data_IF_121189384632
#
_entry.id   IF_121189384632
#
_cell.length_a   1.000
_cell.length_b   1.000
_cell.length_c   1.000
_cell.angle_alpha   90.00
_cell.angle_beta   90.00
_cell.angle_gamma   90.00
#
_symmetry.space_group_name_H-M   'P 1'
#
loop_
_entity.id
_entity.type
_entity.pdbx_description
1 polymer ?
#
# COMPACT_ATOMS: atom_id res chain seq x y z
N UNK A 1 -26.02 -76.28 47.36
CA UNK A 1 -27.17 -75.19 46.51
C UNK A 1 -26.81 -74.27 47.24
N UNK A 2 -25.86 -73.85 47.47
CA UNK A 2 -25.85 -71.99 48.48
C UNK A 2 -24.74 -71.21 47.32
N UNK A 3 -23.73 -71.83 46.60
CA UNK A 3 -23.06 -70.78 46.33
C UNK A 3 -23.16 -70.30 45.01
N UNK A 4 -24.18 -70.75 44.45
CA UNK A 4 -25.32 -70.11 43.14
C UNK A 4 -25.57 -68.55 43.66
N UNK A 5 -26.50 -68.69 44.19
CA UNK A 5 -27.05 -67.65 45.04
C UNK A 5 -25.93 -66.24 45.44
N UNK A 6 -24.40 -67.02 45.84
CA UNK A 6 -23.56 -65.73 46.29
C UNK A 6 -23.05 -65.27 45.62
N UNK A 7 -22.36 -65.74 44.57
CA UNK A 7 -21.94 -65.48 42.95
C UNK A 7 -23.07 -64.27 42.43
N UNK A 8 -24.52 -64.97 42.17
CA UNK A 8 -25.36 -63.44 41.68
C UNK A 8 -25.61 -62.43 42.60
N UNK A 9 -25.37 -62.49 43.52
CA UNK A 9 -25.55 -61.35 44.64
C UNK A 9 -24.06 -60.21 44.26
N UNK A 10 -22.75 -61.67 44.19
CA UNK A 10 -21.77 -60.59 44.08
C UNK A 10 -21.68 -59.88 42.39
N UNK A 11 -22.35 -60.35 41.27
CA UNK A 11 -22.49 -59.68 40.20
C UNK A 11 -23.20 -58.41 40.74
N UNK A 12 -24.17 -58.46 40.85
CA UNK A 12 -25.44 -57.69 41.31
C UNK A 12 -24.31 -56.43 41.91
N UNK A 13 -23.92 -56.71 43.03
CA UNK A 13 -22.93 -55.51 43.58
C UNK A 13 -22.19 -54.55 42.72
N UNK A 14 -21.64 -55.31 41.81
CA UNK A 14 -20.61 -55.14 40.96
C UNK A 14 -20.92 -54.15 39.41
N UNK A 15 -22.63 -54.90 39.50
CA UNK A 15 -22.99 -54.34 38.03
C UNK A 15 -23.37 -52.39 38.57
N UNK A 16 -23.89 -53.15 39.86
CA UNK A 16 -24.45 -51.28 40.28
C UNK A 16 -23.26 -50.57 40.93
N UNK A 17 -22.17 -50.87 40.88
CA UNK A 17 -20.99 -49.97 41.20
C UNK A 17 -20.43 -49.37 40.17
N UNK A 18 -20.62 -50.28 39.10
CA UNK A 18 -20.70 -49.95 37.46
C UNK A 18 -21.16 -48.80 37.30
N UNK A 19 -22.54 -48.79 37.46
CA UNK A 19 -23.45 -47.45 37.16
C UNK A 19 -23.38 -46.45 37.98
N UNK A 20 -23.45 -46.41 39.37
CA UNK A 20 -22.41 -45.56 39.72
C UNK A 20 -21.45 -44.83 39.80
N UNK A 21 -20.67 -45.60 39.32
CA UNK A 21 -19.36 -44.61 38.59
C UNK A 21 -19.13 -44.12 37.58
N UNK A 22 -20.28 -44.69 36.45
CA UNK A 22 -20.58 -43.85 35.36
C UNK A 22 -21.68 -42.67 35.38
N UNK A 23 -22.32 -42.70 36.46
CA UNK A 23 -23.01 -41.78 36.90
C UNK A 23 -22.13 -40.72 37.02
N UNK A 24 -21.15 -40.60 38.03
CA UNK A 24 -20.33 -39.93 38.72
C UNK A 24 -19.61 -39.35 37.30
N UNK A 25 -19.05 -40.19 36.70
CA UNK A 25 -18.17 -39.58 35.48
C UNK A 25 -18.98 -38.94 34.95
N UNK A 26 -20.46 -39.02 33.83
CA UNK A 26 -21.15 -38.45 33.13
C UNK A 26 -22.16 -36.94 34.21
N UNK A 27 -21.96 -37.02 35.29
CA UNK A 27 -22.47 -35.52 36.12
C UNK A 27 -21.09 -34.59 36.41
N UNK A 28 -19.83 -35.44 36.42
CA UNK A 28 -18.38 -34.50 36.40
C UNK A 28 -18.15 -34.18 35.16
N UNK A 29 -18.95 -34.62 33.74
CA UNK A 29 -18.94 -33.94 32.39
C UNK A 29 -19.39 -32.72 32.25
N UNK A 30 -20.93 -33.09 32.69
CA UNK A 30 -21.77 -31.89 32.75
C UNK A 30 -21.39 -30.99 33.54
N UNK A 31 -20.91 -30.85 34.64
CA UNK A 31 -20.68 -29.92 35.59
C UNK A 31 -19.15 -28.89 34.97
N UNK A 32 -18.72 -29.97 34.06
CA UNK A 32 -17.48 -29.32 33.24
C UNK A 32 -17.65 -28.81 31.90
N UNK A 33 -19.23 -29.44 30.92
CA UNK A 33 -19.37 -29.12 29.63
C UNK A 33 -20.06 -27.36 30.22
N UNK A 34 -21.00 -27.11 31.44
CA UNK A 34 -21.67 -26.07 31.96
C UNK A 34 -20.64 -24.58 32.07
N UNK A 35 -19.52 -25.35 33.06
CA UNK A 35 -18.03 -24.29 33.21
C UNK A 35 -17.36 -24.06 31.99
N UNK A 36 -16.98 -24.26 30.61
CA UNK A 36 -17.09 -24.87 29.41
C UNK A 36 -18.23 -23.71 28.75
N UNK A 37 -18.82 -24.03 28.84
CA UNK A 37 -20.01 -22.88 27.76
C UNK A 37 -20.08 -21.31 28.30
N UNK A 38 -19.96 -21.29 29.94
CA UNK A 38 -20.15 -20.20 30.65
C UNK A 38 -18.74 -19.24 29.95
N UNK A 39 -17.77 -19.91 29.91
CA UNK A 39 -16.51 -19.64 29.75
C UNK A 39 -16.45 -19.21 28.36
N UNK A 40 -17.11 -19.91 27.43
CA UNK A 40 -17.41 -19.59 26.16
C UNK A 40 -17.77 -18.38 25.09
N UNK A 41 -19.34 -18.07 26.09
CA UNK A 41 -20.16 -16.76 26.47
C UNK A 41 -19.43 -15.83 26.24
N UNK A 42 -18.47 -15.45 27.67
CA UNK A 42 -17.83 -14.56 28.03
C UNK A 42 -16.47 -14.06 26.85
N UNK A 43 -15.93 -15.10 26.29
CA UNK A 43 -14.85 -15.30 25.07
C UNK A 43 -15.80 -14.56 23.62
N UNK A 44 -16.87 -14.99 23.58
CA UNK A 44 -17.91 -14.63 22.21
C UNK A 44 -18.09 -12.94 22.26
N UNK A 45 -18.64 -12.97 23.62
CA UNK A 45 -19.11 -11.45 23.88
C UNK A 45 -17.64 -10.32 23.52
N UNK A 46 -17.01 -10.77 24.24
CA UNK A 46 -15.40 -9.99 24.22
C UNK A 46 -15.16 -10.09 22.93
N UNK A 47 -15.21 -11.04 21.81
CA UNK A 47 -15.01 -11.24 20.43
C UNK A 47 -15.37 -10.25 19.97
N UNK A 48 -17.26 -10.24 20.12
CA UNK A 48 -18.02 -8.74 19.41
C UNK A 48 -18.05 -7.35 19.78
N UNK A 49 -17.15 -7.50 20.92
CA UNK A 49 -17.01 -5.60 21.45
C UNK A 49 -15.53 -5.88 20.88
N UNK A 50 -15.03 -6.28 20.33
CA UNK A 50 -12.83 -5.95 19.88
C UNK A 50 -13.75 -6.26 18.79
N UNK A 51 -14.56 -6.47 17.84
CA UNK A 51 -14.60 -6.47 16.58
C UNK A 51 -15.63 -4.89 16.14
N UNK A 52 -16.46 -4.85 17.18
CA UNK A 52 -16.93 -3.74 17.24
C UNK A 52 -16.51 -2.02 17.42
N UNK A 53 -15.40 -2.17 18.33
CA UNK A 53 -14.34 -1.15 18.05
C UNK A 53 -13.31 -0.98 17.37
N UNK A 54 -12.87 -2.32 16.36
CA UNK A 54 -12.43 -1.99 15.61
C UNK A 54 -12.71 -1.19 14.59
N UNK A 55 -14.10 -1.50 14.34
CA UNK A 55 -14.93 -1.12 13.21
C UNK A 55 -15.26 0.29 13.72
N UNK A 56 -15.69 0.61 14.72
CA UNK A 56 -15.62 2.00 15.18
C UNK A 56 -14.23 3.11 14.50
N UNK A 57 -13.15 2.34 15.38
CA UNK A 57 -11.82 3.09 15.06
C UNK A 57 -11.56 2.99 13.51
N UNK A 58 -11.66 2.03 12.92
CA UNK A 58 -11.19 2.23 11.33
C UNK A 58 -12.03 3.42 10.89
N UNK A 59 -13.31 3.77 11.09
CA UNK A 59 -14.51 4.86 10.69
C UNK A 59 -14.24 6.03 11.41
N UNK A 60 -14.30 5.88 12.45
CA UNK A 60 -13.47 7.47 13.02
C UNK A 60 -12.30 8.02 12.38
N UNK A 61 -10.92 6.97 11.93
CA UNK A 61 -10.04 7.29 10.96
C UNK A 61 -10.09 8.38 9.91
N UNK A 62 -10.81 7.51 9.23
CA UNK A 62 -11.22 7.73 8.06
C UNK A 62 -11.89 9.34 8.22
N UNK A 63 -12.70 9.84 8.93
CA UNK A 63 -13.31 11.02 8.69
C UNK A 63 -12.16 12.35 9.19
N UNK A 64 -11.24 11.53 9.93
CA UNK A 64 -10.43 12.47 10.48
C UNK A 64 -9.31 12.90 9.07
N UNK A 65 -8.83 11.78 8.35
CA UNK A 65 -7.90 11.69 7.36
C UNK A 65 -8.60 12.65 6.16
N UNK A 66 -10.10 12.18 6.03
CA UNK A 66 -11.24 12.92 5.02
C UNK A 66 -11.08 14.55 5.23
N UNK A 67 -11.24 15.11 6.58
CA UNK A 67 -11.14 16.41 7.12
C UNK A 67 -9.93 16.68 6.75
N UNK A 68 -8.47 16.03 7.51
CA UNK A 68 -7.37 16.72 6.50
C UNK A 68 -7.17 16.76 4.98
N UNK A 69 -7.54 15.74 4.56
CA UNK A 69 -6.96 16.09 2.98
C UNK A 69 -8.05 17.24 2.05
N UNK A 70 -9.32 17.20 2.62
CA UNK A 70 -10.17 18.35 2.26
C UNK A 70 -9.79 19.46 3.00
N UNK A 71 -8.76 20.28 4.24
CA UNK A 71 -8.53 21.03 4.51
C UNK A 71 -7.31 21.70 3.55
N UNK A 72 -6.62 20.22 2.82
CA UNK A 72 -5.26 20.57 2.68
C UNK A 72 -5.26 20.68 0.75
N UNK A 73 -6.50 20.32 0.34
CA UNK A 73 -7.31 20.21 -0.86
C UNK A 73 -7.63 22.14 -1.12
N UNK A 74 -8.14 22.82 -0.35
CA UNK A 74 -9.13 23.75 0.00
C UNK A 74 -8.00 24.82 0.01
N UNK A 75 -6.84 24.38 0.83
CA UNK A 75 -5.48 25.29 0.65
C UNK A 75 -4.78 25.54 -0.86
N UNK A 76 -4.56 24.27 -1.10
CA UNK A 76 -4.08 23.92 -2.73
C UNK A 76 -4.86 24.97 -3.82
N UNK A 77 -6.11 24.85 -3.89
CA UNK A 77 -6.59 25.68 -4.46
C UNK A 77 -6.51 27.04 -4.35
N UNK A 78 -6.69 27.41 -2.78
CA UNK A 78 -6.62 28.95 -2.75
C UNK A 78 -5.31 29.35 -3.68
N UNK A 79 -4.28 28.59 -3.18
CA UNK A 79 -2.58 28.79 -3.61
C UNK A 79 -2.86 29.48 -4.84
N UNK A 80 -3.32 28.35 -5.48
CA UNK A 80 -3.38 27.79 -7.25
C UNK A 80 -4.03 29.58 -7.78
N UNK A 81 -4.64 29.92 -7.45
CA UNK A 81 -5.88 30.91 -7.84
C UNK A 81 -5.11 32.38 -7.27
N UNK A 82 -4.15 32.56 -6.48
CA UNK A 82 -3.28 33.57 -5.85
C UNK A 82 -2.08 33.58 -7.02
N UNK A 83 -1.05 33.12 -7.12
CA UNK A 83 -0.22 32.49 -7.93
C UNK A 83 -0.54 33.29 -9.35
N UNK A 84 -2.42 32.54 -9.87
CA UNK A 84 -2.39 32.80 -11.24
C UNK A 84 -2.99 33.79 -11.54
N UNK A 85 -3.20 35.02 -10.55
CA UNK A 85 -3.36 36.08 -10.43
C UNK A 85 -2.63 37.32 -10.56
N UNK A 86 -1.39 36.51 -9.80
CA UNK A 86 -0.76 37.53 -9.77
C UNK A 86 0.90 37.40 -11.12
N UNK A 87 0.65 36.25 -11.66
CA UNK A 87 1.34 35.62 -13.14
C UNK A 87 0.35 36.43 -13.82
N UNK A 88 -0.63 36.51 -14.10
CA UNK A 88 -1.12 37.52 -15.01
C UNK A 88 -1.86 38.76 -15.11
N UNK A 89 -1.25 39.58 -14.00
CA UNK A 89 -0.82 40.97 -13.85
C UNK A 89 0.50 41.25 -14.08
N UNK A 90 1.40 40.15 -13.78
CA UNK A 90 2.86 40.76 -14.43
C UNK A 90 3.12 40.45 -15.60
N UNK A 91 2.47 39.56 -16.64
CA UNK A 91 1.92 39.49 -18.19
C UNK A 91 1.34 40.47 -18.57
N UNK A 92 0.53 41.23 -17.87
CA UNK A 92 -0.27 42.51 -18.86
C UNK A 92 0.83 43.24 -18.72
N UNK A 93 1.62 43.76 -17.60
CA UNK A 93 2.51 44.70 -17.52
C UNK A 93 3.57 44.51 -18.34
N UNK A 94 4.12 43.72 -18.71
CA UNK A 94 5.17 43.08 -19.51
C UNK A 94 4.81 43.66 -21.32
N UNK A 95 3.30 43.05 -21.22
CA UNK A 95 2.97 43.37 -22.69
C UNK A 95 3.05 45.07 -23.04
N UNK A 96 2.41 45.58 -21.87
CA UNK A 96 2.27 47.32 -22.25
C UNK A 96 3.67 47.62 -21.96
N UNK A 97 4.87 47.28 -22.38
CA UNK A 97 6.35 47.60 -22.17
C UNK A 97 6.72 47.30 -23.53
N UNK A 98 6.20 46.55 -24.35
CA UNK A 98 6.74 46.04 -25.69
C UNK A 98 6.05 46.80 -26.74
N UNK A 99 5.21 47.95 -26.78
CA UNK A 99 4.29 48.55 -27.75
C UNK A 99 5.20 48.90 -28.94
N UNK A 100 6.38 49.61 -28.62
CA UNK A 100 6.90 50.52 -29.88
C UNK A 100 7.65 49.60 -31.16
N UNK A 101 7.08 48.16 -31.24
CA UNK A 101 7.71 47.72 -32.34
C UNK A 101 6.66 47.21 -33.16
N UNK A 102 5.41 47.31 -33.57
CA UNK A 102 4.23 47.33 -34.49
C UNK A 102 4.16 48.22 -35.50
N UNK A 103 4.72 49.28 -35.18
CA UNK A 103 4.77 50.41 -36.18
C UNK A 103 5.40 50.17 -37.47
N UNK A 104 6.33 49.60 -37.41
CA UNK A 104 7.50 49.30 -38.33
C UNK A 104 6.92 48.00 -39.51
N UNK A 105 6.03 47.18 -38.72
CA UNK A 105 5.67 46.02 -39.62
C UNK A 105 4.30 46.68 -41.02
N UNK A 106 3.82 47.30 -40.67
CA UNK A 106 2.59 47.37 -41.72
C UNK A 106 2.85 48.55 -42.97
N UNK A 107 4.03 48.59 -43.29
CA UNK A 107 4.64 48.94 -44.37
C UNK A 107 4.56 47.78 -45.66
N UNK A 108 4.56 46.24 -45.65
CA UNK A 108 4.72 45.78 -46.13
C UNK A 108 3.91 44.78 -46.79
N UNK A 109 2.88 44.23 -46.09
CA UNK A 109 1.60 43.73 -46.90
C UNK A 109 0.26 44.23 -47.73
N UNK A 110 0.78 44.20 -48.80
CA UNK A 110 -0.39 44.71 -49.55
C UNK A 110 -1.18 43.24 -49.94
N UNK A 111 -2.62 43.14 -49.73
CA UNK A 111 -3.70 42.01 -49.74
C UNK A 111 -3.83 41.43 -51.61
N UNK A 112 -3.32 39.83 -51.10
CA UNK A 112 -3.68 38.98 -52.17
C UNK A 112 -4.70 37.99 -51.57
N UNK A 113 -5.74 38.68 -51.71
CA UNK A 113 -7.33 37.57 -51.15
C UNK A 113 -6.83 36.43 -52.63
N UNK A 114 -7.28 34.79 -51.76
CA UNK A 114 -7.74 33.90 -52.14
C UNK A 114 -8.99 33.11 -51.91
N UNK A 115 -10.14 33.09 -51.84
CA UNK A 115 -11.33 32.76 -51.06
C UNK A 115 -11.52 31.27 -50.17
N UNK A 116 -11.37 30.99 -48.89
CA UNK A 116 -11.89 29.93 -48.23
C UNK A 116 -13.72 29.79 -48.25
N UNK A 117 -13.94 28.26 -48.15
CA UNK A 117 -14.99 27.83 -47.41
C UNK A 117 -14.42 26.58 -46.98
N UNK A 118 -14.14 26.11 -46.05
CA UNK A 118 -14.88 26.23 -44.52
C UNK A 118 -14.44 25.44 -43.97
N UNK A 119 -14.16 26.12 -42.75
CA UNK A 119 -14.22 24.99 -40.99
C UNK A 119 -13.95 23.59 -41.12
N UNK A 120 -12.41 23.81 -40.45
CA UNK A 120 -11.78 23.07 -38.84
C UNK A 120 -12.24 22.63 -37.96
N UNK A 121 -13.32 22.30 -37.78
CA UNK A 121 -14.02 21.84 -36.52
C UNK A 121 -12.54 21.48 -35.22
N UNK A 122 -12.34 22.23 -35.01
CA UNK A 122 -11.45 21.91 -33.71
C UNK A 122 -12.48 21.70 -32.56
N UNK A 123 -13.51 20.79 -32.98
CA UNK A 123 -14.73 20.53 -32.12
C UNK A 123 -14.01 20.03 -30.95
N UNK A 124 -14.09 20.33 -29.79
CA UNK A 124 -14.26 19.74 -28.47
C UNK A 124 -13.30 18.36 -27.72
N UNK A 125 -12.42 18.59 -27.78
CA UNK A 125 -12.09 17.50 -26.64
C UNK A 125 -13.10 16.78 -25.94
N UNK A 126 -14.18 16.37 -26.11
CA UNK A 126 -15.11 15.51 -25.13
C UNK A 126 -14.88 14.27 -25.26
N UNK A 127 -14.59 13.67 -24.05
CA UNK A 127 -15.14 12.34 -24.01
C UNK A 127 -14.52 11.26 -24.46
N UNK A 128 -12.98 11.38 -24.19
CA UNK A 128 -11.98 9.93 -23.80
C UNK A 128 -13.20 9.69 -22.22
N UNK A 129 -13.47 8.67 -22.39
CA UNK A 129 -14.38 7.73 -21.25
C UNK A 129 -12.80 7.85 -20.32
N UNK A 130 -12.84 8.53 -18.88
CA UNK A 130 -12.60 7.94 -18.14
C UNK A 130 -13.00 7.12 -17.31
N UNK A 131 -12.19 5.79 -17.88
CA UNK A 131 -12.05 4.95 -16.97
C UNK A 131 -11.96 4.99 -15.60
N UNK A 132 -12.93 4.88 -14.82
CA UNK A 132 -12.44 4.24 -13.36
C UNK A 132 -12.26 3.69 -12.67
N UNK A 133 -11.44 3.23 -11.38
CA UNK A 133 -11.36 1.98 -10.71
C UNK A 133 -11.08 2.53 -9.84
N UNK A 134 -11.96 1.64 -8.49
CA UNK A 134 -11.41 1.60 -7.27
C UNK A 134 -10.18 1.04 -6.99
N UNK A 135 -9.29 1.70 -5.92
CA UNK A 135 -8.66 0.88 -5.30
C UNK A 135 -8.84 -0.02 -3.76
N UNK A 136 -8.01 -1.16 -4.09
CA UNK A 136 -8.63 -2.14 -2.73
C UNK A 136 -8.00 -1.19 -1.67
N UNK A 137 -7.21 -1.09 -1.33
CA UNK A 137 -6.38 -0.79 -0.35
C UNK A 137 -7.32 0.87 0.54
N UNK A 138 -7.54 2.28 -0.58
CA UNK A 138 -8.06 3.02 -0.07
C UNK A 138 -9.44 3.52 -0.52
N UNK A 139 -9.51 2.40 -0.93
CA UNK A 139 -11.39 2.11 -1.79
C UNK A 139 -11.77 3.52 -2.52
N UNK A 140 -10.46 4.08 -2.83
CA UNK A 140 -10.92 5.81 -3.56
C UNK A 140 -10.99 5.73 -5.00
N UNK A 141 -12.23 5.95 -6.16
CA UNK A 141 -12.01 6.29 -7.21
C UNK A 141 -11.30 6.99 -7.78
N UNK A 142 -10.29 6.27 -9.08
CA UNK A 142 -8.46 6.85 -9.33
C UNK A 142 -9.01 6.61 -10.74
N UNK A 143 -8.45 7.45 -11.52
CA UNK A 143 -8.21 7.31 -13.02
C UNK A 143 -7.50 6.15 -13.58
N UNK A 144 -7.89 5.29 -14.46
CA UNK A 144 -6.78 4.04 -14.72
C UNK A 144 -5.13 4.22 -14.75
N UNK A 145 -5.01 5.47 -15.39
CA UNK A 145 -3.61 5.63 -15.73
C UNK A 145 -2.71 6.16 -14.11
N UNK A 146 -3.18 5.95 -13.21
CA UNK A 146 -2.58 6.14 -11.43
C UNK A 146 -2.48 4.50 -11.37
N UNK A 147 -2.94 3.55 -12.31
CA UNK A 147 -2.75 1.93 -11.92
C UNK A 147 -1.46 1.68 -12.81
N UNK A 148 -1.21 2.49 -14.04
CA UNK A 148 -0.49 1.76 -15.31
C UNK A 148 1.15 2.47 -15.17
N UNK A 149 1.56 3.34 -14.17
CA UNK A 149 2.42 3.61 -14.23
C UNK A 149 3.50 2.92 -14.23
N UNK A 150 3.58 2.12 -13.44
CA UNK A 150 4.34 1.00 -13.12
C UNK A 150 4.35 -0.26 -12.99
N UNK A 151 3.45 -1.15 -14.36
CA UNK A 151 3.38 -2.27 -14.73
C UNK A 151 4.23 -3.11 -14.53
N UNK A 152 4.76 -4.03 -13.30
CA UNK A 152 5.47 -4.69 -12.87
C UNK A 152 6.08 -5.53 -14.02
N UNK A 153 7.08 -5.94 -15.36
CA UNK A 153 6.88 -6.72 -16.15
C UNK A 153 7.34 -8.53 -15.58
N UNK A 154 7.46 -8.32 -13.91
CA UNK A 154 7.63 -9.74 -13.51
C UNK A 154 6.44 -9.87 -13.01
N UNK A 155 4.95 -9.76 -12.47
CA UNK A 155 4.19 -9.81 -11.83
C UNK A 155 3.09 -10.82 -12.30
N UNK A 156 2.60 -12.07 -11.68
CA UNK A 156 1.69 -12.55 -12.77
C UNK A 156 0.21 -12.37 -12.34
N UNK A 157 -0.20 -11.10 -12.02
CA UNK A 157 -1.27 -10.09 -11.99
C UNK A 157 -1.62 -9.25 -13.21
N UNK A 158 -2.72 -9.62 -14.21
CA UNK A 158 -3.20 -8.77 -15.35
C UNK A 158 -3.15 -7.56 -15.31
N UNK A 159 -3.84 -6.82 -14.05
CA UNK A 159 -4.12 -5.86 -14.10
C UNK A 159 -3.89 -5.47 -12.57
N UNK A 160 -3.18 -3.90 -12.11
CA UNK A 160 -2.76 -3.65 -10.74
C UNK A 160 -3.98 -2.92 -10.37
N UNK A 161 -4.88 -3.50 -9.07
CA UNK A 161 -5.61 -3.07 -8.23
C UNK A 161 -5.53 -2.22 -6.72
N UNK A 162 -4.16 -2.05 -6.97
CA UNK A 162 -3.49 -0.93 -6.12
C UNK A 162 -3.56 0.76 -6.76
N UNK A 163 -3.51 1.76 -5.94
CA UNK A 163 -3.43 3.01 -6.31
C UNK A 163 -1.95 3.22 -6.31
N UNK A 164 -1.12 4.19 -6.99
CA UNK A 164 0.04 4.89 -6.97
C UNK A 164 0.63 5.17 -5.25
N UNK A 165 -0.39 5.78 -4.85
CA UNK A 165 0.03 6.01 -3.64
C UNK A 165 -0.03 5.08 -2.33
N UNK A 166 -1.26 4.43 -2.89
CA UNK A 166 -0.74 3.21 -1.75
C UNK A 166 -0.23 2.26 -1.64
N UNK A 167 0.75 1.94 -3.46
CA UNK A 167 1.86 1.54 -3.38
C UNK A 167 2.89 1.99 -2.81
N UNK A 168 3.07 3.24 -3.15
CA UNK A 168 3.91 4.16 -2.55
C UNK A 168 4.21 3.90 -1.13
N UNK A 169 3.62 4.14 -0.40
CA UNK A 169 3.32 3.72 1.36
C UNK A 169 3.34 2.35 1.69
N UNK A 170 3.41 1.54 0.88
CA UNK A 170 3.38 0.02 0.89
C UNK A 170 4.64 -0.28 0.63
N UNK A 171 5.45 0.24 -0.26
CA UNK A 171 6.98 0.63 -0.59
C UNK A 171 7.59 0.98 0.71
N UNK A 172 7.11 2.16 1.32
CA UNK A 172 7.95 3.32 2.38
C UNK A 172 7.62 2.08 3.76
N UNK A 173 6.64 1.75 4.00
CA UNK A 173 6.34 0.74 5.14
C UNK A 173 7.28 -0.84 5.12
N UNK A 174 7.26 -1.01 4.05
CA UNK A 174 7.90 -2.44 4.14
C UNK A 174 9.52 -2.44 4.37
N UNK A 175 10.15 -1.20 3.56
CA UNK A 175 11.53 -1.04 3.51
C UNK A 175 11.92 -0.75 5.20
N UNK A 176 10.66 -0.80 6.12
CA UNK A 176 11.49 -0.59 7.32
C UNK A 176 11.46 -1.48 8.24
N UNK A 177 10.81 -2.86 7.68
CA UNK A 177 10.29 -4.15 8.17
C UNK A 177 11.37 -5.04 7.25
N UNK A 178 11.24 -5.07 5.96
CA UNK A 178 11.67 -6.43 5.39
C UNK A 178 12.88 -5.57 4.20
N UNK A 179 13.70 -6.71 3.98
CA UNK A 179 14.94 -6.67 2.99
C UNK A 179 14.98 -6.42 1.66
N UNK A 180 13.53 -7.17 1.41
CA UNK A 180 13.21 -7.45 -0.12
C UNK A 180 11.92 -6.91 -0.22
N UNK A 181 11.60 -6.08 -1.37
CA UNK A 181 10.09 -5.36 -1.20
C UNK A 181 9.47 -6.29 -2.25
N UNK A 182 8.31 -6.95 -1.83
CA UNK A 182 7.37 -7.47 -2.26
C UNK A 182 6.56 -7.39 -3.25
N UNK A 183 5.46 -7.70 -4.29
CA UNK A 183 4.33 -7.04 -4.53
C UNK A 183 3.40 -7.31 -3.29
N UNK A 184 2.45 -6.30 -3.32
CA UNK A 184 1.28 -6.67 -1.90
C UNK A 184 0.43 -7.96 -2.51
N UNK A 185 -0.03 -7.66 -3.95
CA UNK A 185 -0.98 -8.85 -4.80
C UNK A 185 -0.39 -9.95 -5.14
N UNK A 186 0.69 -10.36 -5.75
CA UNK A 186 1.71 -11.66 -6.09
C UNK A 186 2.56 -12.31 -5.45
N UNK A 187 3.20 -11.03 -4.42
CA UNK A 187 4.03 -11.63 -3.33
C UNK A 187 5.43 -11.62 -4.22
N UNK A 188 5.42 -11.58 -5.73
CA UNK A 188 6.68 -10.93 -6.28
C UNK A 188 7.74 -10.26 -6.27
N UNK A 189 9.00 -10.77 -6.21
CA UNK A 189 9.84 -9.89 -6.01
C UNK A 189 10.15 -8.43 -6.58
N UNK A 190 9.54 -7.04 -5.86
CA UNK A 190 9.96 -6.24 -7.27
C UNK A 190 11.09 -5.76 -7.71
N UNK A 191 10.80 -5.46 -9.14
CA UNK A 191 12.19 -5.14 -9.70
C UNK A 191 12.83 -3.35 -9.40
N UNK A 192 13.99 -3.11 -8.89
CA UNK A 192 14.75 -2.11 -8.38
C UNK A 192 14.29 -1.09 -9.57
N UNK A 193 14.21 -1.19 -10.34
CA UNK A 193 13.63 -0.11 -11.59
C UNK A 193 12.31 0.11 -11.08
N UNK A 194 11.63 -0.69 -11.08
CA UNK A 194 9.89 -0.52 -10.39
C UNK A 194 10.04 0.41 -9.38
N UNK A 195 10.35 0.08 -7.90
CA UNK A 195 10.86 0.88 -7.25
C UNK A 195 11.47 1.86 -7.29
N UNK A 196 12.41 2.28 -8.36
CA UNK A 196 13.08 3.41 -8.52
C UNK A 196 11.70 4.17 -8.89
N UNK A 197 10.96 3.59 -10.06
CA UNK A 197 10.30 4.73 -10.29
C UNK A 197 8.84 5.36 -9.29
N UNK A 198 8.59 4.06 -8.45
CA UNK A 198 7.28 4.46 -7.61
C UNK A 198 7.75 5.59 -6.82
N UNK A 199 9.09 5.88 -6.21
CA UNK A 199 9.67 6.55 -5.86
C UNK A 199 10.14 8.17 -5.95
N UNK A 200 11.03 8.42 -7.27
CA UNK A 200 10.78 9.31 -8.71
C UNK A 200 9.42 10.15 -8.07
N UNK A 201 8.47 9.46 -8.99
CA UNK A 201 7.12 10.26 -9.18
C UNK A 201 6.35 10.42 -7.57
N UNK A 202 6.85 10.39 -6.51
CA UNK A 202 6.57 10.58 -5.23
C UNK A 202 7.44 11.72 -4.85
N UNK A 203 8.44 12.21 -5.40
CA UNK A 203 9.29 13.14 -4.97
C UNK A 203 9.96 12.73 -3.97
N UNK A 204 10.61 11.70 -3.34
CA UNK A 204 11.25 11.46 -2.47
C UNK A 204 12.61 10.68 -2.35
N UNK A 205 13.61 11.61 -2.98
CA UNK A 205 15.01 11.84 -2.91
C UNK A 205 15.70 10.71 -1.99
N UNK A 206 15.17 11.37 -1.23
CA UNK A 206 15.78 10.94 0.44
C UNK A 206 15.91 8.92 0.57
N UNK A 207 14.59 8.69 0.18
CA UNK A 207 14.25 7.07 0.21
C UNK A 207 14.89 6.52 -0.65
N UNK A 208 14.64 7.04 -1.80
CA UNK A 208 15.76 6.90 -2.71
C UNK A 208 17.28 6.72 -2.84
N UNK A 209 17.41 7.58 -1.96
CA UNK A 209 19.04 7.68 -2.17
C UNK A 209 19.46 6.14 -0.81
N UNK A 210 18.89 6.47 0.27
CA UNK A 210 19.05 5.02 0.71
C UNK A 210 18.64 3.64 0.13
N UNK A 211 17.82 3.61 -0.58
CA UNK A 211 17.34 2.46 -1.21
C UNK A 211 18.40 1.75 -2.36
N UNK A 212 19.07 3.00 -3.25
CA UNK A 212 19.79 2.89 -3.77
C UNK A 212 21.31 2.79 -3.27
N UNK A 213 21.53 3.22 -2.25
CA UNK A 213 22.73 2.66 -1.75
C UNK A 213 22.75 1.13 -0.77
N UNK A 214 21.54 0.73 -0.08
CA UNK A 214 21.47 -0.72 0.43
C UNK A 214 21.86 -1.36 -0.96
N UNK A 215 21.21 -1.05 -1.78
CA UNK A 215 21.08 -2.00 -3.09
C UNK A 215 22.70 -2.01 -3.48
N UNK A 216 23.34 -1.00 -3.57
CA UNK A 216 24.86 -1.28 -3.55
C UNK A 216 25.24 -1.49 -3.30
N UNK A 217 25.67 -1.80 -1.79
CA UNK A 217 25.92 -2.45 -0.94
C UNK A 217 25.94 -4.00 -0.90
N UNK A 218 24.63 -4.35 -1.32
CA UNK A 218 24.39 -5.97 -1.13
C UNK A 218 25.10 -6.50 -2.47
N UNK A 219 25.23 -5.62 -3.69
CA UNK A 219 25.50 -6.32 -4.58
C UNK A 219 26.95 -6.16 -4.41
N UNK A 220 27.95 -5.47 -3.82
CA UNK A 220 29.28 -5.56 -2.91
C UNK A 220 29.47 -6.82 -2.64
N UNK A 221 28.88 -6.99 -1.70
CA UNK A 221 29.00 -8.06 -0.69
C UNK A 221 28.67 -9.15 -1.28
N UNK A 222 28.03 -9.15 -2.41
CA UNK A 222 28.05 -10.64 -2.95
C UNK A 222 29.41 -10.93 -4.23
N UNK A 223 30.29 -9.80 -4.03
CA UNK A 223 31.16 -9.86 -4.50
C UNK A 223 32.62 -10.67 -3.51
N UNK A 224 32.76 -11.95 -3.48
CA UNK A 224 33.78 -12.78 -2.82
C UNK A 224 35.25 -11.81 -2.58
N UNK A 225 35.53 -11.13 -3.47
CA UNK A 225 36.99 -10.54 -3.01
C UNK A 225 36.66 -9.12 -2.33
N UNK A 226 35.34 -8.13 -2.26
CA UNK A 226 34.63 -7.54 -1.66
C UNK A 226 34.91 -6.81 -0.40
N UNK A 227 35.59 -6.20 0.50
CA UNK A 227 36.07 -6.68 2.14
C UNK A 227 35.15 -5.25 2.50
N UNK A 228 33.93 -5.06 3.39
CA UNK A 228 33.75 -3.99 4.35
C UNK A 228 35.05 -3.72 5.45
N UNK A 229 35.06 -2.14 5.56
CA UNK A 229 35.86 -1.68 6.70
C UNK A 229 35.22 -2.06 8.03
N UNK A 230 36.25 -3.22 8.62
CA UNK A 230 35.94 -3.50 10.10
C UNK A 230 35.25 -2.31 11.23
N UNK A 231 35.28 -0.96 10.67
CA UNK A 231 35.22 0.30 11.91
C UNK A 231 33.74 0.32 11.55
N UNK A 232 33.01 -0.21 10.85
CA UNK A 232 31.29 0.30 10.25
C UNK A 232 31.75 1.39 9.48
N UNK A 233 32.46 2.20 8.96
CA UNK A 233 32.39 3.50 8.39
C UNK A 233 31.65 3.51 7.43
N UNK A 234 31.01 2.48 6.86
CA UNK A 234 30.32 2.27 5.33
C UNK A 234 31.37 2.43 4.22
N UNK A 235 32.80 2.53 4.05
CA UNK A 235 33.89 2.27 3.18
C UNK A 235 33.91 0.57 3.00
N UNK A 236 34.33 -0.02 1.69
CA UNK A 236 34.97 -1.13 1.37
C UNK A 236 36.05 -1.62 0.52
N UNK A 237 36.67 -2.60 0.68
CA UNK A 237 38.04 -2.28 -0.93
C UNK A 237 37.69 -3.31 -1.55
N UNK A 238 38.17 -3.73 -2.69
CA UNK A 238 38.31 -4.60 -3.36
C UNK A 238 39.38 -5.77 -3.31
N UNK A 239 39.68 -6.76 -2.64
CA UNK A 239 41.15 -7.69 -2.35
C UNK A 239 41.43 -8.57 -3.23
N UNK A 240 42.22 -7.73 -4.42
CA UNK A 240 42.40 -8.71 -5.56
C UNK A 240 43.95 -9.35 -5.22
N UNK A 241 43.49 -11.04 -4.79
CA UNK A 241 44.48 -11.42 -4.90
C UNK A 241 44.63 -11.80 -3.21
N UNK A 242 43.44 -11.54 -2.66
CA UNK A 242 43.77 -11.65 -0.63
C UNK A 242 42.91 -12.68 -1.10
N UNK A 243 42.54 -12.82 0.49
CA UNK A 243 41.90 -14.11 1.61
C UNK A 243 40.08 -13.30 0.86
N UNK A 244 39.30 -14.43 0.35
CA UNK A 244 37.96 -14.09 0.10
C UNK A 244 36.69 -13.87 1.49
N UNK A 245 36.31 -13.10 1.22
CA UNK A 245 35.05 -12.53 2.14
C UNK A 245 34.22 -13.69 2.73
N UNK A 246 34.44 -14.05 4.07
CA UNK A 246 33.85 -15.44 4.27
C UNK A 246 32.22 -15.31 4.80
N UNK A 247 30.92 -14.56 4.62
CA UNK A 247 30.09 -14.00 4.54
C UNK A 247 28.93 -15.56 3.98
N UNK A 248 28.94 -16.23 5.13
CA UNK A 248 27.71 -17.46 5.44
C UNK A 248 26.50 -16.80 6.11
#
# INVERSE_FOLDING_TARGET
MTDSRYSAADNLIALRTDVTKTTNVLKVTIEKLVDRDDRLDVLTERAHDLSASSHHFHDSGRHVQQRMKWKNRKLTIFISRLLNRNHQSILLMAISQLSPISESFEKLQNPVEVPIPYETQISKKSVAALSERSCTVCLELKPIQEYEVYASTNCSHPTRTICDICMYEYVRNTWNIAIDIQCPECSAPLPHVTVKQILICNDDDALYERFAKLNLDRSLEQHPEFIWCAHGCGSGQLNEGGTMNMTV
#
